data_IF_648235725754
#
_entry.id   IF_648235725754
#
_cell.length_a   1.000
_cell.length_b   1.000
_cell.length_c   1.000
_cell.angle_alpha   90.00
_cell.angle_beta   90.00
_cell.angle_gamma   90.00
#
_symmetry.space_group_name_H-M   'P 1'
#
loop_
_entity.id
_entity.type
_entity.pdbx_description
1 polymer ?
#
# COMPACT_ATOMS: atom_id res chain seq x y z
N UNK A 1 4.37 14.70 -17.43
CA UNK A 1 5.55 13.53 -17.13
C UNK A 1 5.67 13.59 -15.47
N UNK A 2 5.23 13.12 -14.54
CA UNK A 2 5.21 13.30 -13.35
C UNK A 2 5.79 12.04 -12.40
N UNK A 3 6.44 12.01 -11.22
CA UNK A 3 6.82 11.42 -10.16
C UNK A 3 6.14 11.35 -9.05
N UNK A 4 5.02 10.50 -8.72
CA UNK A 4 3.96 10.52 -7.43
C UNK A 4 4.79 9.31 -6.68
N UNK A 5 5.20 10.14 -5.74
CA UNK A 5 5.93 8.83 -4.66
C UNK A 5 4.75 8.87 -3.03
N UNK A 6 4.20 8.00 -2.98
CA UNK A 6 3.53 7.25 -1.77
C UNK A 6 4.31 7.09 -0.54
N UNK A 7 4.72 7.23 0.51
CA UNK A 7 4.93 6.95 1.92
C UNK A 7 4.37 6.09 2.65
N UNK A 8 4.48 4.33 2.10
CA UNK A 8 3.59 3.64 3.41
C UNK A 8 3.20 2.66 2.34
N UNK A 9 3.12 1.71 2.29
CA UNK A 9 2.08 0.28 1.80
C UNK A 9 1.33 -0.04 3.08
N UNK A 10 0.63 0.65 3.46
CA UNK A 10 -0.40 0.30 4.21
C UNK A 10 -2.08 0.37 3.33
N UNK A 11 -3.06 -0.20 4.20
CA UNK A 11 -4.40 0.03 3.61
C UNK A 11 -4.41 0.66 2.58
N UNK A 12 -4.39 2.04 3.31
CA UNK A 12 -4.64 4.06 2.57
C UNK A 12 -3.20 4.08 1.23
N UNK A 13 -2.14 3.35 1.39
CA UNK A 13 -1.27 3.55 0.03
C UNK A 13 -1.16 2.86 -0.62
N UNK A 14 -1.66 1.82 -0.45
CA UNK A 14 -2.14 0.48 -1.79
C UNK A 14 -3.18 0.49 -2.27
N UNK A 15 -4.25 1.61 -1.77
CA UNK A 15 -5.22 1.70 -2.30
C UNK A 15 -5.05 3.07 -2.93
N UNK A 16 -4.67 4.27 -2.57
CA UNK A 16 -3.82 5.64 -3.28
C UNK A 16 -3.21 5.07 -4.73
N UNK A 17 -2.30 3.76 -4.52
CA UNK A 17 -1.11 3.69 -5.95
C UNK A 17 -2.46 2.82 -6.58
N UNK A 18 -3.96 2.29 -5.93
CA UNK A 18 -4.35 1.59 -7.13
C UNK A 18 -5.35 2.65 -7.96
N UNK A 19 -5.42 3.61 -7.32
CA UNK A 19 -6.44 4.54 -8.09
C UNK A 19 -5.78 5.52 -8.60
N UNK A 20 -4.24 5.95 -8.59
CA UNK A 20 -3.41 6.69 -8.94
C UNK A 20 -3.52 5.98 -10.39
N UNK A 21 -2.88 4.59 -10.62
CA UNK A 21 -3.22 3.73 -11.59
C UNK A 21 -4.07 3.33 -12.59
N UNK A 22 -5.32 3.25 -11.68
CA UNK A 22 -6.51 3.60 -12.58
C UNK A 22 -6.91 4.83 -13.21
N UNK A 23 -6.40 5.86 -12.61
CA UNK A 23 -7.07 7.57 -13.14
C UNK A 23 -5.97 7.87 -13.89
N UNK A 24 -4.61 7.92 -13.95
CA UNK A 24 -4.04 8.74 -14.17
C UNK A 24 -3.18 7.91 -15.36
N UNK A 25 -2.56 8.83 -16.58
CA UNK A 25 -2.43 8.20 -17.37
C UNK A 25 -0.84 7.12 -17.24
N UNK A 26 -0.60 6.45 -18.21
CA UNK A 26 0.56 5.36 -17.90
C UNK A 26 2.30 6.26 -18.13
N UNK A 27 2.08 7.32 -18.65
CA UNK A 27 3.05 8.18 -18.45
C UNK A 27 3.59 8.77 -17.16
N UNK A 28 2.65 8.97 -16.22
CA UNK A 28 3.24 9.30 -15.07
C UNK A 28 3.94 7.66 -14.19
N UNK A 29 5.16 8.01 -13.23
CA UNK A 29 5.73 7.19 -12.22
C UNK A 29 4.95 7.07 -11.00
N UNK A 30 4.30 5.89 -10.00
CA UNK A 30 3.80 6.22 -9.08
C UNK A 30 4.94 4.98 -8.11
N UNK A 31 5.26 5.35 -7.62
CA UNK A 31 5.97 4.61 -6.80
C UNK A 31 5.70 4.46 -5.25
N UNK A 32 5.44 3.12 -4.66
CA UNK A 32 5.03 3.07 -2.80
C UNK A 32 6.41 2.66 -2.33
N UNK A 33 6.69 3.74 -1.65
CA UNK A 33 8.16 3.42 -0.94
C UNK A 33 7.72 2.97 0.52
N UNK A 34 7.78 1.50 1.21
CA UNK A 34 7.53 0.56 2.52
C UNK A 34 8.76 0.59 3.26
N UNK A 35 8.73 0.77 4.38
CA UNK A 35 9.88 0.61 5.19
C UNK A 35 9.97 -1.45 5.30
N UNK A 36 8.84 -1.70 5.09
CA UNK A 36 8.68 -3.45 5.18
C UNK A 36 8.37 -4.30 3.53
N UNK A 37 8.76 -5.25 2.96
CA UNK A 37 8.43 -6.02 2.46
C UNK A 37 7.16 -6.14 2.31
N UNK A 38 6.57 -6.60 2.95
CA UNK A 38 5.73 -8.02 3.31
C UNK A 38 4.33 -6.56 3.82
N UNK A 39 2.83 -6.89 3.29
CA UNK A 39 1.79 -6.35 3.81
C UNK A 39 1.36 -6.93 4.72
N UNK A 40 0.53 -6.45 5.83
CA UNK A 40 0.23 -7.11 7.06
C UNK A 40 -1.55 -6.30 7.41
N UNK A 41 -2.59 -7.32 7.60
CA UNK A 41 -3.18 -6.65 7.48
C UNK A 41 -3.80 -6.85 8.66
N UNK A 42 -3.56 -4.99 9.52
CA UNK A 42 -3.41 -5.29 11.00
C UNK A 42 -4.58 -5.13 11.81
N UNK A 43 -5.65 -5.38 11.33
CA UNK A 43 -6.74 -6.08 12.06
C UNK A 43 -7.08 -7.23 12.42
N UNK A 44 -6.22 -8.37 11.73
CA UNK A 44 -6.10 -9.80 12.07
C UNK A 44 -5.48 -10.24 12.99
N UNK A 45 -4.08 -8.85 13.48
CA UNK A 45 -3.23 -8.99 14.40
C UNK A 45 -3.84 -9.32 16.03
N UNK A 46 -5.04 -8.93 16.28
CA UNK A 46 -5.94 -9.32 17.99
C UNK A 46 -5.83 -11.46 17.12
N UNK A 47 -6.15 -11.75 16.30
CA UNK A 47 -6.66 -13.48 16.76
C UNK A 47 -4.94 -14.12 16.61
N UNK A 48 -3.73 -13.12 15.92
CA UNK A 48 -2.55 -13.84 16.04
C UNK A 48 -2.05 -13.67 17.65
N UNK A 49 -2.76 -12.78 18.63
CA UNK A 49 -2.28 -12.49 19.70
C UNK A 49 -2.98 -13.40 20.83
N UNK A 50 -3.84 -13.98 19.79
CA UNK A 50 -4.74 -15.31 21.43
C UNK A 50 -4.27 -16.96 20.89
N UNK A 51 -3.11 -16.73 19.75
CA UNK A 51 -2.53 -18.31 18.88
C UNK A 51 -4.00 -18.91 18.01
N UNK A 52 -4.89 -18.03 17.74
CA UNK A 52 -6.11 -18.65 17.17
C UNK A 52 -6.16 -18.03 15.63
N UNK A 53 -5.08 -18.85 14.72
CA UNK A 53 -4.96 -18.41 13.38
C UNK A 53 -4.57 -19.36 12.54
#
# INVERSE_FOLDING_TARGET
MSKIVILGAGIAGQTAAAHLRQKLSKNHDVLVVSPNRNYQWVPSNIWVGIRRM
#
